data_IF_172586875462
#
_entry.id   IF_172586875462
#
_cell.length_a   1.000
_cell.length_b   1.000
_cell.length_c   1.000
_cell.angle_alpha   90.00
_cell.angle_beta   90.00
_cell.angle_gamma   90.00
#
_symmetry.space_group_name_H-M   'P 1'
#
loop_
_entity.id
_entity.type
_entity.pdbx_description
1 polymer ?
#
# COMPACT_ATOMS: atom_id res chain seq x y z
N UNK A 1 -29.14 -17.50 12.31
CA UNK A 1 -27.04 -17.04 11.88
C UNK A 1 -27.18 -15.95 12.23
N UNK A 2 -26.19 -15.19 13.38
CA UNK A 2 -26.19 -14.16 13.71
C UNK A 2 -25.30 -13.38 12.36
N UNK A 3 -25.53 -12.26 11.18
CA UNK A 3 -25.07 -11.91 10.31
C UNK A 3 -23.99 -10.72 11.30
N UNK A 4 -23.59 -10.69 12.91
CA UNK A 4 -23.53 -10.06 13.84
C UNK A 4 -22.00 -9.01 13.87
N UNK A 5 -20.95 -10.04 13.04
CA UNK A 5 -19.64 -9.83 13.31
C UNK A 5 -18.43 -8.91 12.21
N UNK A 6 -19.53 -8.43 10.98
CA UNK A 6 -18.80 -7.54 10.09
C UNK A 6 -18.96 -6.06 10.74
N UNK A 7 -19.90 -6.10 12.28
CA UNK A 7 -19.92 -4.09 12.17
C UNK A 7 -18.83 -3.87 13.02
N UNK A 8 -18.17 -4.63 14.22
CA UNK A 8 -16.97 -4.36 15.14
C UNK A 8 -15.54 -4.10 14.13
N UNK A 9 -15.71 -4.01 12.76
CA UNK A 9 -14.11 -3.71 12.58
C UNK A 9 -14.73 -2.41 11.74
N UNK A 10 -13.20 -1.64 11.86
CA UNK A 10 -13.17 -0.18 11.79
C UNK A 10 -13.74 0.27 10.17
N UNK A 11 -14.90 0.79 9.61
CA UNK A 11 -15.07 0.37 8.17
C UNK A 11 -14.35 2.18 7.47
N UNK A 12 -13.33 2.34 8.29
CA UNK A 12 -13.06 3.32 7.53
C UNK A 12 -11.52 2.94 7.35
N UNK A 13 -10.99 1.48 7.86
CA UNK A 13 -9.69 1.28 7.51
C UNK A 13 -9.80 0.21 6.30
N UNK A 14 -11.25 0.18 5.79
CA UNK A 14 -11.58 -0.98 4.76
C UNK A 14 -11.16 -1.00 3.54
N UNK A 15 -10.08 0.64 3.20
CA UNK A 15 -9.93 0.64 2.32
C UNK A 15 -7.93 -0.41 2.35
N UNK A 16 -7.46 0.02 3.77
CA UNK A 16 -6.12 -0.34 3.66
C UNK A 16 -5.97 -2.03 4.40
N UNK A 17 -7.38 -2.16 5.10
CA UNK A 17 -7.38 -3.77 4.61
C UNK A 17 -7.48 -4.71 3.53
N UNK A 18 -7.81 -4.01 2.65
CA UNK A 18 -7.59 -4.40 1.08
C UNK A 18 -6.69 -4.53 0.78
N UNK A 19 -5.73 -3.58 1.15
CA UNK A 19 -4.33 -3.30 0.48
C UNK A 19 -3.35 -4.61 1.18
N UNK A 20 -3.55 -4.79 2.30
CA UNK A 20 -3.05 -5.33 3.36
C UNK A 20 -3.08 -7.43 2.86
N UNK A 21 -4.27 -7.33 2.64
CA UNK A 21 -4.66 -8.88 2.19
C UNK A 21 -4.47 -9.03 1.08
N UNK A 22 -4.45 -8.21 0.32
CA UNK A 22 -3.99 -8.31 -1.20
C UNK A 22 -4.94 -8.53 -2.39
N UNK A 23 -6.32 -7.86 -1.65
CA UNK A 23 -7.73 -7.65 -2.05
C UNK A 23 -7.44 -6.41 -2.94
N UNK A 24 -6.87 -5.55 -3.04
CA UNK A 24 -6.79 -4.47 -3.73
C UNK A 24 -6.52 -4.72 -5.37
N UNK A 25 -7.51 -4.55 -5.91
CA UNK A 25 -7.21 -4.63 -7.96
C UNK A 25 -5.54 -3.89 -8.11
N UNK A 26 -4.56 -4.69 -8.98
CA UNK A 26 -3.56 -4.60 -9.41
C UNK A 26 -3.11 -2.63 -9.53
N UNK A 27 -3.50 -2.09 -10.39
CA UNK A 27 -3.83 -0.81 -10.88
C UNK A 27 -3.79 0.23 -9.89
N UNK A 28 -4.94 0.04 -8.47
CA UNK A 28 -5.33 0.73 -7.24
C UNK A 28 -4.46 0.37 -6.15
N UNK A 29 -3.47 -0.84 -6.68
CA UNK A 29 -2.62 -1.17 -5.54
C UNK A 29 -1.25 -0.51 -5.99
N UNK A 30 -0.99 -0.16 -7.14
CA UNK A 30 0.76 0.74 -7.48
C UNK A 30 0.26 1.48 -7.01
N UNK A 31 -1.17 2.56 -7.14
CA UNK A 31 -1.34 3.86 -6.96
C UNK A 31 -1.07 4.49 -5.27
N UNK A 32 -1.86 3.23 -4.88
CA UNK A 32 -2.06 2.90 -3.23
C UNK A 32 -0.85 3.19 -2.72
N UNK A 33 0.35 2.70 -3.23
CA UNK A 33 1.45 2.27 -2.74
C UNK A 33 2.68 3.40 -2.86
N UNK A 34 2.16 3.88 -4.12
CA UNK A 34 2.58 5.45 -4.35
C UNK A 34 2.49 6.44 -3.14
N UNK A 35 0.84 6.47 -2.76
CA UNK A 35 0.52 6.85 -1.49
C UNK A 35 0.82 6.75 -0.02
N UNK A 36 1.19 5.37 0.24
CA UNK A 36 1.76 5.39 1.41
C UNK A 36 3.13 5.56 1.45
N UNK A 37 4.06 5.97 0.36
CA UNK A 37 5.05 6.31 0.48
C UNK A 37 5.53 7.87 0.46
N UNK A 38 4.54 8.50 0.20
CA UNK A 38 4.42 9.61 -0.16
C UNK A 38 3.70 10.94 0.76
N UNK A 39 2.81 10.04 1.82
CA UNK A 39 1.74 10.34 2.06
C UNK A 39 1.86 9.78 3.99
N UNK A 40 2.50 10.56 4.68
CA UNK A 40 2.86 10.07 6.19
C UNK A 40 1.33 9.68 6.81
N UNK A 41 0.14 10.49 6.40
CA UNK A 41 -0.78 9.88 7.17
C UNK A 41 -1.51 8.55 7.04
N UNK A 42 -1.71 8.37 5.46
CA UNK A 42 -1.79 7.35 4.82
C UNK A 42 -1.06 5.73 5.28
N UNK A 43 0.37 6.26 5.03
CA UNK A 43 1.13 5.57 5.99
C UNK A 43 0.70 5.11 7.53
N UNK A 44 0.23 5.94 8.46
CA UNK A 44 0.04 5.73 9.32
C UNK A 44 -1.64 4.99 9.27
N UNK A 45 -2.55 5.21 8.74
CA UNK A 45 -3.53 4.39 8.73
C UNK A 45 -3.52 3.30 8.19
N UNK A 46 -2.11 2.83 7.32
CA UNK A 46 -1.41 1.18 6.96
C UNK A 46 -1.43 0.58 8.40
N UNK A 47 -0.73 1.07 9.18
CA UNK A 47 -0.26 0.84 10.58
C UNK A 47 -0.98 0.66 11.65
N UNK A 48 -2.25 1.38 11.69
CA UNK A 48 -3.26 1.29 12.23
C UNK A 48 -4.27 0.15 11.72
N UNK A 49 -4.32 -0.38 10.72
CA UNK A 49 -5.14 -1.14 10.00
C UNK A 49 -4.43 -2.64 10.22
N UNK A 50 -3.14 -2.53 9.97
CA UNK A 50 -2.24 -3.65 10.12
C UNK A 50 -2.62 -4.09 12.05
N UNK A 51 -2.60 -3.04 12.78
CA UNK A 51 -2.69 -3.65 14.03
C UNK A 51 -3.70 -4.34 14.53
N UNK A 52 -4.87 -3.74 13.93
CA UNK A 52 -6.58 -4.19 13.81
C UNK A 52 -6.72 -5.25 13.52
N UNK A 53 -5.94 -5.30 12.33
CA UNK A 53 -6.54 -6.99 11.44
C UNK A 53 -5.32 -8.31 12.91
N UNK A 54 -3.84 -7.74 13.68
CA UNK A 54 -3.69 -8.51 14.25
C UNK A 54 -4.61 -8.72 15.59
N UNK A 55 -5.12 -7.82 16.01
CA UNK A 55 -6.06 -7.73 17.43
C UNK A 55 -7.04 -8.59 17.36
N UNK A 56 -8.27 -8.56 15.90
CA UNK A 56 -9.18 -9.12 15.56
C UNK A 56 -8.54 -10.80 15.34
N UNK A 57 -7.77 -11.05 14.76
CA UNK A 57 -6.94 -12.52 14.41
C UNK A 57 -6.94 -13.03 15.75
N UNK A 58 -5.78 -12.00 16.50
CA UNK A 58 -5.99 -13.24 18.08
C UNK A 58 -7.00 -13.42 18.89
N UNK A 59 -7.93 -12.08 19.06
CA UNK A 59 -9.40 -12.56 19.41
C UNK A 59 -10.30 -13.37 19.12
N UNK A 60 -9.79 -13.97 17.48
CA UNK A 60 -10.80 -14.97 16.83
C UNK A 60 -11.77 -13.85 16.40
N UNK A 61 -11.57 -12.76 16.08
CA UNK A 61 -12.77 -12.10 15.58
C UNK A 61 -12.83 -11.45 13.96
N UNK A 62 -11.76 -11.88 13.68
CA UNK A 62 -11.59 -11.44 12.31
C UNK A 62 -12.78 -12.32 11.17
N UNK A 63 -13.23 -12.18 10.34
CA UNK A 63 -13.75 -12.52 9.11
C UNK A 63 -13.36 -14.01 8.73
N UNK A 64 -14.52 -14.80 8.26
CA UNK A 64 -13.65 -16.46 7.96
C UNK A 64 -13.17 -16.01 6.37
N UNK A 65 -13.62 -15.28 5.94
CA UNK A 65 -13.05 -14.84 4.15
C UNK A 65 -11.48 -14.56 4.58
N UNK A 66 -11.05 -13.67 5.17
CA UNK A 66 -10.35 -12.77 5.63
C UNK A 66 -9.07 -13.90 5.85
N UNK A 67 -9.33 -14.14 7.70
CA UNK A 67 -8.11 -15.25 8.05
C UNK A 67 -7.53 -15.94 7.06
N UNK A 68 -8.20 -16.78 5.84
CA UNK A 68 -6.07 -17.25 4.87
C UNK A 68 -6.02 -16.74 4.21
N UNK A 69 -6.00 -15.52 3.73
CA UNK A 69 -5.56 -14.20 3.50
C UNK A 69 -4.09 -13.33 4.25
N UNK A 70 -4.58 -13.45 5.70
CA UNK A 70 -4.16 -12.65 6.88
C UNK A 70 -3.28 -13.72 7.13
N UNK A 71 -3.17 -15.04 7.27
CA UNK A 71 -2.29 -16.13 7.37
C UNK A 71 -1.29 -15.98 6.24
N UNK A 72 -1.59 -16.33 5.34
CA UNK A 72 -0.90 -16.22 3.76
C UNK A 72 0.26 -14.71 3.66
N UNK A 73 -0.63 -13.59 4.22
CA UNK A 73 0.37 -12.10 3.58
C UNK A 73 0.87 -11.94 4.76
N UNK A 74 0.42 -12.12 6.46
CA UNK A 74 0.58 -11.42 7.07
C UNK A 74 2.12 -12.29 7.93
N UNK A 75 1.35 -13.58 8.43
CA UNK A 75 2.05 -14.96 8.77
C UNK A 75 3.39 -15.46 8.10
N UNK A 76 3.21 -15.35 6.95
CA UNK A 76 4.06 -15.76 6.09
C UNK A 76 5.81 -15.51 6.44
N UNK A 77 5.65 -14.45 7.13
CA UNK A 77 7.14 -13.51 7.15
C UNK A 77 7.64 -13.11 8.56
N UNK A 78 9.03 -13.50 8.97
CA UNK A 78 9.30 -13.61 10.74
C UNK A 78 8.49 -12.26 11.28
N UNK A 79 8.30 -11.10 10.67
CA UNK A 79 7.44 -10.05 11.01
C UNK A 79 6.74 -10.39 11.60
N UNK A 80 5.74 -10.40 10.99
CA UNK A 80 4.18 -10.80 11.17
C UNK A 80 4.25 -11.45 11.74
N UNK A 81 4.91 -12.75 12.30
CA UNK A 81 4.95 -13.91 13.37
C UNK A 81 5.26 -12.79 14.70
N UNK A 82 6.71 -12.14 14.37
CA UNK A 82 6.54 -11.47 16.06
C UNK A 82 5.33 -10.75 15.98
N UNK A 83 4.90 -10.08 15.42
CA UNK A 83 4.02 -9.11 15.61
C UNK A 83 2.78 -9.97 16.46
N UNK A 84 2.08 -10.87 15.83
CA UNK A 84 1.44 -12.23 16.33
C UNK A 84 1.23 -12.07 17.55
N UNK A 85 2.94 -12.50 17.80
CA UNK A 85 3.23 -13.40 18.76
C UNK A 85 3.03 -12.13 20.21
N UNK A 86 3.59 -10.92 19.63
CA UNK A 86 3.19 -9.39 20.86
C UNK A 86 1.83 -9.74 20.95
N UNK A 87 0.74 -9.48 20.19
CA UNK A 87 -0.53 -9.11 20.02
C UNK A 87 -0.79 -10.40 21.22
N UNK A 88 -0.62 -11.50 20.98
CA UNK A 88 -1.22 -12.36 21.88
C UNK A 88 -0.76 -12.82 23.54
N UNK A 89 0.50 -11.93 23.57
CA UNK A 89 1.38 -11.48 24.58
C UNK A 89 0.57 -10.36 25.59
N UNK A 90 -0.26 -9.78 24.80
CA UNK A 90 -0.26 -8.41 25.37
C UNK A 90 -2.08 -8.61 26.27
N UNK A 91 -2.69 -9.72 24.79
CA UNK A 91 -4.12 -10.31 25.55
C UNK A 91 -3.65 -11.36 26.64
N UNK A 92 -2.62 -11.39 26.81
CA UNK A 92 -2.57 -12.77 28.23
C UNK A 92 -1.95 -11.81 29.46
N UNK A 93 -1.44 -10.81 29.23
CA UNK A 93 -1.50 -9.85 30.43
C UNK A 93 -2.27 -9.75 30.74
N UNK A 94 -2.50 -9.87 32.15
CA UNK A 94 -4.07 -9.43 33.21
C UNK A 94 -4.14 -7.80 33.76
N UNK A 95 -3.92 -7.19 32.67
CA UNK A 95 -3.94 -5.33 32.98
C UNK A 95 -5.66 -5.35 33.41
N UNK A 96 -5.65 -5.35 34.32
CA UNK A 96 -7.30 -5.15 35.03
C UNK A 96 -7.48 -3.66 33.91
N UNK A 97 -8.81 -3.67 33.67
CA UNK A 97 -9.41 -2.95 32.87
C UNK A 97 -10.03 -1.97 33.63
N UNK A 98 -9.31 -0.58 33.48
CA UNK A 98 -10.28 0.21 33.46
C UNK A 98 -11.24 0.89 32.29
N UNK A 99 -12.15 0.81 32.64
CA UNK A 99 -13.54 1.09 31.57
C UNK A 99 -12.55 1.47 30.08
N UNK A 100 -13.09 1.36 28.87
CA UNK A 100 -12.19 1.61 27.50
C UNK A 100 -12.55 3.26 27.19
N UNK A 101 -11.07 4.05 27.76
CA UNK A 101 -10.73 5.38 27.66
C UNK A 101 -9.89 5.14 25.78
N UNK A 102 -10.62 5.98 24.81
CA UNK A 102 -10.04 6.50 23.34
C UNK A 102 -8.87 5.88 23.62
N UNK A 103 -8.52 5.30 22.39
CA UNK A 103 -7.21 4.56 22.81
C UNK A 103 -5.87 6.30 22.34
N UNK A 104 -4.78 6.17 23.53
CA UNK A 104 -4.45 7.05 23.37
C UNK A 104 -2.77 6.61 22.38
N UNK A 105 -3.20 5.66 22.16
CA UNK A 105 -1.90 4.73 21.71
C UNK A 105 -1.25 5.65 20.50
N UNK A 106 -1.92 6.98 20.12
CA UNK A 106 -0.85 7.72 18.93
C UNK A 106 -0.28 8.70 19.28
N UNK A 107 0.19 8.69 20.79
CA UNK A 107 0.73 9.80 21.08
C UNK A 107 2.47 9.24 21.27
N UNK A 108 2.33 8.35 21.65
CA UNK A 108 4.07 7.19 21.89
C UNK A 108 4.85 7.02 20.58
N UNK A 109 4.12 6.52 19.74
CA UNK A 109 4.74 6.51 18.80
C UNK A 109 5.73 7.63 17.37
N UNK A 110 4.79 8.75 18.08
CA UNK A 110 5.27 9.90 17.12
C UNK A 110 6.43 10.68 17.96
N UNK A 111 6.93 9.58 19.17
CA UNK A 111 8.51 10.22 19.46
C UNK A 111 9.24 8.77 19.25
N UNK A 112 9.06 7.89 18.21
CA UNK A 112 9.99 6.75 18.14
C UNK A 112 10.27 7.08 16.64
N UNK A 113 9.50 7.57 15.81
CA UNK A 113 9.52 8.25 14.49
C UNK A 113 10.88 8.96 13.78
N UNK A 114 11.79 9.35 15.02
CA UNK A 114 12.84 10.59 15.00
C UNK A 114 13.98 9.68 14.91
N UNK A 115 13.83 8.56 15.27
CA UNK A 115 15.36 7.96 15.34
C UNK A 115 15.84 7.34 13.45
N UNK A 116 14.84 7.13 12.66
CA UNK A 116 15.01 6.74 11.31
C UNK A 116 15.01 7.74 10.30
N UNK A 117 15.18 8.93 10.08
CA UNK A 117 15.72 10.09 9.08
C UNK A 117 16.81 10.46 9.29
N UNK A 118 17.56 9.92 9.58
CA UNK A 118 18.92 10.07 8.99
C UNK A 118 20.06 9.12 8.31
N UNK A 119 19.87 8.44 6.78
CA UNK A 119 20.44 8.12 5.83
C UNK A 119 20.31 8.28 4.71
N UNK A 120 19.71 9.33 4.05
CA UNK A 120 19.37 9.68 2.39
C UNK A 120 19.39 11.12 2.45
N UNK A 121 20.58 12.29 2.95
CA UNK A 121 20.83 13.23 2.68
C UNK A 121 22.28 13.62 2.28
N UNK A 122 23.55 12.58 2.73
CA UNK A 122 24.42 12.77 2.18
C UNK A 122 24.92 11.25 0.95
N UNK A 123 25.38 12.50 -0.16
CA UNK A 123 25.82 11.57 -0.95
C UNK A 123 25.41 11.51 -2.26
N UNK A 124 24.59 12.54 -2.47
CA UNK A 124 24.40 12.94 -3.88
C UNK A 124 25.53 13.98 -4.30
N UNK A 125 26.46 13.56 -4.60
CA UNK A 125 27.52 14.53 -5.37
C UNK A 125 29.02 14.33 -6.03
N UNK A 126 29.45 13.39 -7.02
CA UNK A 126 30.01 13.69 -7.98
C UNK A 126 29.62 13.20 -9.68
N UNK A 127 28.70 13.52 -10.35
CA UNK A 127 28.29 13.49 -11.70
C UNK A 127 28.76 14.74 -12.23
N UNK A 128 29.58 15.11 -13.16
CA UNK A 128 29.86 15.95 -13.86
C UNK A 128 31.54 16.76 -13.72
N UNK A 129 31.53 15.70 -14.60
CA UNK A 129 33.38 15.92 -15.64
C UNK A 129 33.37 17.68 -15.38
N UNK A 130 34.81 17.98 -15.72
CA UNK A 130 35.26 17.36 -17.06
C UNK A 130 37.34 17.02 -17.02
N UNK A 131 37.95 16.90 -17.98
CA UNK A 131 38.59 17.31 -18.97
C UNK A 131 40.63 16.96 -18.24
N UNK A 132 41.21 16.16 -19.14
CA UNK A 132 42.99 16.39 -19.38
C UNK A 132 43.04 15.49 -18.76
N UNK A 133 43.92 14.54 -19.61
CA UNK A 133 45.10 14.26 -20.58
C UNK A 133 44.95 13.65 -21.41
N UNK A 134 44.71 13.69 -23.05
CA UNK A 134 44.51 13.14 -24.12
C UNK A 134 45.10 13.81 -24.96
N UNK A 135 46.90 13.84 -24.88
CA UNK A 135 48.02 14.28 -25.51
C UNK A 135 48.71 13.00 -26.36
N UNK A 136 48.17 13.36 -27.76
CA UNK A 136 48.94 12.34 -28.77
C UNK A 136 48.04 11.85 -29.95
N UNK A 137 48.55 12.35 -30.82
CA UNK A 137 47.78 11.81 -32.16
C UNK A 137 46.97 11.79 -32.55
N UNK A 138 46.59 12.33 -34.28
CA UNK A 138 46.74 12.68 -35.20
C UNK A 138 45.67 13.25 -35.76
N UNK A 139 45.28 14.10 -36.36
CA UNK A 139 45.64 15.19 -37.88
C UNK A 139 45.28 14.78 -39.21
N UNK A 140 43.79 15.37 -39.38
CA UNK A 140 43.30 15.33 -40.43
C UNK A 140 41.65 15.95 -40.00
N UNK A 141 41.62 17.29 -40.34
CA UNK A 141 40.91 17.60 -41.60
C UNK A 141 39.05 17.29 -41.82
N UNK A 142 38.74 17.53 -42.11
CA UNK A 142 37.88 18.65 -42.88
C UNK A 142 36.68 19.73 -42.39
N UNK A 143 36.19 20.98 -42.30
CA UNK A 143 35.59 21.84 -42.70
C UNK A 143 34.25 21.18 -43.57
N UNK A 144 33.16 22.24 -42.95
CA UNK A 144 31.90 21.90 -43.33
C UNK A 144 30.67 21.69 -42.82
N UNK A 145 31.28 23.22 -42.06
CA UNK A 145 29.78 24.12 -42.96
C UNK A 145 28.02 23.92 -42.55
N UNK A 146 27.10 24.60 -41.92
CA UNK A 146 26.66 25.21 -41.98
C UNK A 146 24.79 24.94 -41.52
N UNK A 147 24.09 26.07 -41.04
CA UNK A 147 22.98 26.33 -40.77
C UNK A 147 22.11 25.99 -39.89
N UNK A 148 21.77 26.33 -38.72
CA UNK A 148 20.91 27.61 -38.89
C UNK A 148 19.37 27.34 -38.97
N UNK A 149 18.31 26.67 -37.92
CA UNK A 149 16.88 26.29 -37.78
C UNK A 149 16.48 26.94 -36.76
N UNK A 150 16.19 27.68 -36.57
CA UNK A 150 14.94 28.51 -35.67
C UNK A 150 13.74 28.27 -36.42
N UNK A 151 12.82 27.66 -35.06
CA UNK A 151 12.13 26.69 -35.51
C UNK A 151 10.68 26.78 -33.81
N UNK A 152 9.92 27.62 -33.36
CA UNK A 152 9.05 27.22 -32.69
C UNK A 152 7.71 27.79 -33.28
N UNK A 153 6.47 27.68 -33.08
CA UNK A 153 5.81 27.13 -32.58
C UNK A 153 4.90 26.74 -33.15
N UNK A 154 4.02 25.29 -32.30
CA UNK A 154 2.48 25.31 -32.74
C UNK A 154 1.43 24.58 -31.55
N UNK A 155 0.85 25.18 -30.88
CA UNK A 155 -0.89 24.86 -30.19
C UNK A 155 -1.16 23.72 -31.53
N UNK A 156 -1.89 22.74 -30.77
CA UNK A 156 -3.13 22.05 -31.05
C UNK A 156 -3.87 21.36 -29.87
N UNK A 157 -4.78 22.04 -29.16
CA UNK A 157 -5.54 21.55 -28.55
C UNK A 157 -6.87 21.03 -29.57
N UNK A 158 -7.07 19.69 -28.80
CA UNK A 158 -7.74 18.77 -29.70
C UNK A 158 -8.88 18.41 -28.52
N UNK A 159 -10.07 19.04 -29.05
CA UNK A 159 -11.03 18.95 -28.41
C UNK A 159 -12.55 17.89 -27.98
N UNK A 160 -13.11 17.63 -27.36
CA UNK A 160 -14.38 16.83 -27.49
C UNK A 160 -14.59 15.71 -27.85
N UNK A 161 -15.33 15.15 -26.28
CA UNK A 161 -16.49 14.51 -26.77
C UNK A 161 -16.39 12.83 -26.53
N UNK A 162 -17.49 12.32 -25.74
CA UNK A 162 -17.32 10.78 -25.52
C UNK A 162 -18.50 10.38 -24.34
N UNK A 163 -19.83 10.92 -25.05
CA UNK A 163 -21.05 10.39 -24.39
C UNK A 163 -21.32 8.57 -24.59
N UNK A 164 -21.81 7.78 -23.78
CA UNK A 164 -22.30 6.99 -23.93
C UNK A 164 -22.06 5.45 -23.83
N UNK A 165 -23.45 4.63 -23.15
CA UNK A 165 -23.27 3.19 -22.84
C UNK A 165 -22.78 2.92 -21.33
N UNK A 166 -23.78 2.46 -20.90
CA UNK A 166 -24.65 1.33 -20.88
C UNK A 166 -23.96 0.07 -20.34
N UNK A 167 -24.91 0.20 -19.44
CA UNK A 167 -24.97 -1.45 -18.23
C UNK A 167 -25.45 -2.87 -19.46
N UNK A 168 -24.93 -3.95 -19.03
CA UNK A 168 -25.65 -4.77 -18.94
C UNK A 168 -26.27 -5.31 -17.26
N UNK A 169 -27.13 -5.52 -16.92
CA UNK A 169 -28.24 -6.23 -16.37
C UNK A 169 -27.77 -7.85 -16.08
N UNK A 170 -27.32 -8.59 -15.82
CA UNK A 170 -26.81 -9.64 -15.58
C UNK A 170 -27.67 -10.33 -14.45
N UNK A 171 -28.78 -10.99 -14.59
CA UNK A 171 -29.43 -11.84 -14.23
C UNK A 171 -29.40 -13.00 -13.15
N UNK A 172 -30.00 -13.39 -12.25
CA UNK A 172 -29.79 -13.94 -10.85
C UNK A 172 -30.24 -15.58 -11.84
N UNK A 173 -29.29 -16.30 -11.13
CA UNK A 173 -29.16 -17.84 -11.42
C UNK A 173 -29.60 -18.38 -9.71
N UNK A 174 -30.63 -18.88 -9.77
CA UNK A 174 -31.27 -19.30 -9.03
C UNK A 174 -30.93 -21.17 -8.66
N UNK A 175 -30.20 -21.25 -8.23
CA UNK A 175 -30.09 -23.07 -8.64
C UNK A 175 -30.48 -23.73 -7.27
N UNK A 176 -31.26 -23.97 -6.83
CA UNK A 176 -31.74 -25.08 -5.77
C UNK A 176 -31.09 -26.66 -5.81
N UNK A 177 -29.95 -27.28 -4.88
CA UNK A 177 -29.65 -28.14 -5.50
C UNK A 177 -29.28 -29.20 -3.81
N UNK A 178 -30.54 -29.48 -3.39
CA UNK A 178 -30.18 -30.97 -2.75
C UNK A 178 -29.13 -31.66 -2.00
N UNK A 179 -28.88 -31.54 -0.65
CA UNK A 179 -28.25 -32.38 0.39
C UNK A 179 -29.83 -33.42 0.45
N UNK A 180 -29.38 -34.63 0.76
CA UNK A 180 -28.27 -35.46 1.52
C UNK A 180 -28.45 -36.74 0.84
N UNK A 181 -27.11 -38.31 1.38
CA UNK A 181 -27.22 -39.63 1.59
C UNK A 181 -26.25 -40.04 0.87
N UNK A 182 -25.40 -40.32 1.23
CA UNK A 182 -24.43 -41.45 1.09
C UNK A 182 -24.24 -42.00 2.75
N UNK A 183 -24.37 -43.51 3.03
CA UNK A 183 -24.64 -44.22 4.51
C UNK A 183 -23.53 -44.82 4.92
#
# INVERSE_FOLDING_TARGET
>A
MPEASSREFRPDLEREFQYLLGQMPRVDRETFQGLVIENAEVSERVLEAENELFDAWVRGALPREWKPLFEERLLSTPEGVRKAHTAKALMRSPVAMPAPAPSRWSGWMRRVAAIFCFAAAAGGGVWGEPGGDREGRARGETEGAARAGTGAPRLQAVARGGAGGGGPEVRGGAGAGRNPGAR
#
